data_IF_352736873863
#
_entry.id   IF_352736873863
#
_cell.length_a   1.000
_cell.length_b   1.000
_cell.length_c   1.000
_cell.angle_alpha   90.00
_cell.angle_beta   90.00
_cell.angle_gamma   90.00
#
_symmetry.space_group_name_H-M   'P 1'
#
loop_
_entity.id
_entity.type
_entity.pdbx_description
1 polymer ?
#
# COMPACT_ATOMS: atom_id res chain seq x y z
N UNK A 1 -1.89 -5.73 17.13
CA UNK A 1 -2.36 -5.25 15.93
C UNK A 1 -1.13 -4.02 15.99
N UNK A 2 -0.14 -3.61 15.15
CA UNK A 2 0.34 -2.75 15.19
C UNK A 2 -0.15 -1.54 14.94
N UNK A 3 0.21 -0.23 15.20
CA UNK A 3 -0.56 1.20 14.67
C UNK A 3 0.10 1.41 12.97
N UNK A 4 -0.67 2.10 12.55
CA UNK A 4 -0.55 2.09 10.77
C UNK A 4 1.30 2.96 11.50
N UNK A 5 1.17 3.78 12.11
CA UNK A 5 2.71 4.24 11.78
C UNK A 5 3.84 3.45 11.85
N UNK A 6 4.03 2.27 13.23
CA UNK A 6 4.53 0.96 13.37
C UNK A 6 5.32 0.50 12.26
N UNK A 7 4.15 0.18 11.78
CA UNK A 7 3.89 -0.63 10.30
C UNK A 7 4.89 0.19 9.08
N UNK A 8 4.61 1.66 8.99
CA UNK A 8 5.48 2.06 7.94
C UNK A 8 6.74 2.37 8.58
N UNK A 9 7.29 2.54 9.99
CA UNK A 9 8.78 2.46 10.53
C UNK A 9 9.19 0.82 10.18
N UNK A 10 8.67 0.02 10.17
CA UNK A 10 9.06 -1.62 10.31
C UNK A 10 9.00 -1.76 8.47
N UNK A 11 8.04 -1.25 7.79
CA UNK A 11 8.26 -1.39 6.52
C UNK A 11 9.04 -1.00 5.77
N UNK A 12 9.72 0.43 6.06
CA UNK A 12 11.19 1.47 5.24
C UNK A 12 12.23 0.34 6.29
N UNK A 13 12.13 -0.60 6.76
CA UNK A 13 13.57 -1.02 7.89
C UNK A 13 13.37 -2.22 6.77
N UNK A 14 12.56 -2.64 5.43
CA UNK A 14 12.50 -3.95 5.38
C UNK A 14 11.77 -5.18 5.26
N UNK A 15 10.72 -4.91 6.89
CA UNK A 15 10.32 -5.98 7.19
C UNK A 15 9.08 -6.41 6.23
N UNK A 16 8.61 -7.23 5.40
CA UNK A 16 7.60 -8.00 4.45
C UNK A 16 6.58 -8.12 4.85
N UNK A 17 6.87 -8.14 5.88
CA UNK A 17 5.11 -8.65 6.99
C UNK A 17 4.56 -7.34 7.25
N UNK A 18 5.21 -6.37 7.45
CA UNK A 18 4.98 -4.67 7.24
C UNK A 18 4.66 -4.04 6.23
N UNK A 19 5.32 -4.56 5.22
CA UNK A 19 4.59 -4.14 3.96
C UNK A 19 3.14 -4.72 3.39
N UNK A 20 3.14 -5.83 3.72
CA UNK A 20 2.10 -6.69 3.18
C UNK A 20 0.91 -6.09 4.04
N UNK A 21 0.82 -5.70 5.58
CA UNK A 21 0.54 -5.18 6.46
C UNK A 21 -0.26 -3.91 5.89
N UNK A 22 0.84 -2.71 5.63
CA UNK A 22 -0.03 -1.51 4.45
C UNK A 22 -0.66 -1.93 3.57
N UNK A 23 -0.10 -2.53 2.49
CA UNK A 23 -1.27 -3.09 1.36
C UNK A 23 -1.97 -3.61 1.65
N UNK A 24 -2.26 -4.65 2.26
CA UNK A 24 -3.10 -5.23 2.71
C UNK A 24 -4.93 -4.12 2.93
N UNK A 25 -4.20 -3.58 4.32
CA UNK A 25 -5.22 -1.90 4.70
C UNK A 25 -5.61 -1.03 3.60
N UNK A 26 -4.65 -0.79 2.70
CA UNK A 26 -4.67 0.35 1.64
C UNK A 26 -5.65 -0.56 0.39
N UNK A 27 -5.59 -1.97 0.62
CA UNK A 27 -6.21 -2.90 -0.69
C UNK A 27 -7.85 -1.95 -1.38
N UNK A 28 -8.92 -2.19 -0.26
CA UNK A 28 -10.10 -1.61 -0.53
C UNK A 28 -10.00 0.08 -1.85
N UNK A 29 -9.03 0.78 -1.14
CA UNK A 29 -8.46 1.88 -2.29
C UNK A 29 -8.35 1.56 -3.22
N UNK A 30 -7.39 0.80 -3.35
CA UNK A 30 -6.77 0.31 -4.63
C UNK A 30 -7.70 -0.66 -5.76
N UNK A 31 -8.76 -0.93 -5.40
CA UNK A 31 -9.23 -2.00 -5.79
C UNK A 31 -10.21 -0.78 -6.40
N UNK A 32 -10.84 0.43 -5.61
CA UNK A 32 -11.60 1.20 -5.66
C UNK A 32 -10.82 1.85 -7.35
N UNK A 33 -9.53 2.23 -7.16
CA UNK A 33 -9.21 3.07 -8.29
C UNK A 33 -8.68 2.38 -9.70
N UNK A 34 -9.42 0.79 -9.38
CA UNK A 34 -8.90 -0.38 -10.24
C UNK A 34 -9.92 -0.54 -11.07
N UNK A 35 -10.96 0.28 -11.51
CA UNK A 35 -12.41 0.15 -12.02
C UNK A 35 -12.57 1.28 -13.04
N UNK A 36 -12.34 0.74 -14.42
CA UNK A 36 -12.17 1.96 -15.90
C UNK A 36 -13.97 1.35 -16.37
N UNK A 37 -14.60 2.13 -16.53
CA UNK A 37 -15.83 2.63 -17.20
C UNK A 37 -16.98 0.62 -16.96
N UNK A 38 -16.83 0.70 -15.51
CA UNK A 38 -17.42 -0.62 -15.24
C UNK A 38 -17.00 -1.80 -15.19
N UNK A 39 -15.68 -1.99 -15.78
CA UNK A 39 -14.50 -3.21 -15.75
C UNK A 39 -13.41 -2.99 -14.76
N UNK A 40 -13.15 -3.80 -13.71
CA UNK A 40 -12.18 -4.59 -13.28
C UNK A 40 -11.23 -4.32 -13.94
N UNK A 41 -9.69 -3.81 -13.79
CA UNK A 41 -8.62 -3.89 -14.05
C UNK A 41 -7.40 -4.19 -13.13
N UNK A 42 -7.06 -5.42 -13.67
CA UNK A 42 -6.42 -6.31 -12.53
C UNK A 42 -5.17 -5.68 -12.60
N UNK A 43 -4.58 -5.45 -13.99
CA UNK A 43 -3.15 -4.52 -14.00
C UNK A 43 -2.91 -3.51 -13.51
N UNK A 44 -4.09 -2.72 -13.52
CA UNK A 44 -4.38 -1.79 -12.99
C UNK A 44 -3.95 -1.38 -11.25
N UNK A 45 -5.05 -2.61 -10.62
CA UNK A 45 -4.38 -3.31 -9.00
C UNK A 45 -3.45 -3.08 -8.91
N UNK A 46 -2.18 -3.91 -9.38
CA UNK A 46 -0.94 -4.12 -9.44
C UNK A 46 -0.41 -2.86 -9.59
N UNK A 47 -0.74 -2.29 -10.31
CA UNK A 47 0.46 -0.81 -10.59
C UNK A 47 -0.12 -0.05 -8.82
N UNK A 48 -1.37 0.11 -8.90
CA UNK A 48 -1.49 0.30 -7.29
C UNK A 48 -0.81 -0.12 -6.04
N UNK A 49 -0.75 -1.26 -6.19
CA UNK A 49 0.32 -1.91 -5.44
C UNK A 49 1.72 -1.54 -5.39
N UNK A 50 2.23 -1.49 -6.67
CA UNK A 50 3.49 -1.10 -6.85
C UNK A 50 3.64 0.38 -6.66
N UNK A 51 2.62 1.48 -6.79
CA UNK A 51 2.59 2.89 -6.50
C UNK A 51 2.62 2.99 -4.98
N UNK A 52 1.80 2.11 -4.17
CA UNK A 52 2.11 2.33 -2.58
C UNK A 52 3.23 1.42 -1.86
N UNK A 53 3.86 0.77 -2.67
CA UNK A 53 4.89 0.13 -2.08
C UNK A 53 6.03 1.12 -2.15
N UNK A 54 6.26 1.51 -3.47
CA UNK A 54 7.41 3.04 -3.65
C UNK A 54 6.61 3.99 -2.88
N UNK A 55 5.92 4.30 -2.18
CA UNK A 55 5.41 5.52 -1.53
C UNK A 55 5.49 4.96 -0.18
N UNK A 56 5.82 4.33 0.46
CA UNK A 56 6.65 3.74 1.74
C UNK A 56 7.71 4.01 1.85
N UNK A 57 8.78 3.97 0.64
CA UNK A 57 10.32 4.16 0.95
C UNK A 57 10.18 5.77 1.06
N UNK A 58 9.28 6.41 0.53
CA UNK A 58 9.44 7.97 0.47
C UNK A 58 8.54 8.78 1.40
N UNK A 59 7.52 8.14 1.98
CA UNK A 59 6.81 8.78 3.03
C UNK A 59 7.79 9.22 3.70
N UNK A 60 7.42 10.62 4.41
CA UNK A 60 8.13 11.07 5.77
C UNK A 60 7.30 11.12 6.78
N UNK A 61 7.44 10.37 7.60
CA UNK A 61 7.11 9.88 9.21
C UNK A 61 6.79 11.30 9.87
N UNK A 62 5.90 12.44 10.08
CA UNK A 62 6.32 13.73 10.98
C UNK A 62 5.85 12.72 12.41
N UNK A 63 6.85 13.87 13.37
CA UNK A 63 6.41 13.70 14.92
C UNK A 63 4.65 14.80 15.73
#
# INVERSE_FOLDING_TARGET
>A
MNTLKDDFILAKAGSEEAIESILKRFSSLMHQQSWRNGRYDQDCYQECMIAVYLAISKFEIKE
#
